data_IF_650285065522
#
_entry.id   IF_650285065522
#
_cell.length_a   1.000
_cell.length_b   1.000
_cell.length_c   1.000
_cell.angle_alpha   90.00
_cell.angle_beta   90.00
_cell.angle_gamma   90.00
#
_symmetry.space_group_name_H-M   'P 1'
#
loop_
_entity.id
_entity.type
_entity.pdbx_description
1 polymer ?
#
# COMPACT_ATOMS: atom_id res chain seq x y z
N UNK A 1 10.18 -14.01 -15.43
CA UNK A 1 9.95 -12.43 -14.97
C UNK A 1 8.39 -12.26 -15.67
N UNK A 2 7.51 -12.09 -14.89
CA UNK A 2 6.03 -10.99 -15.68
C UNK A 2 6.52 -9.69 -16.74
N UNK A 3 6.22 -9.54 -17.83
CA UNK A 3 6.35 -8.31 -18.43
C UNK A 3 5.74 -7.00 -17.45
N UNK A 4 5.03 -7.39 -16.73
CA UNK A 4 4.17 -6.53 -15.31
C UNK A 4 4.83 -6.42 -14.10
N UNK A 5 5.64 -7.07 -13.69
CA UNK A 5 6.55 -7.01 -12.33
C UNK A 5 6.91 -5.32 -12.48
N UNK A 6 6.82 -4.71 -11.15
CA UNK A 6 6.40 -3.37 -11.04
C UNK A 6 5.68 -2.12 -11.79
N UNK A 7 5.05 -2.80 -12.42
CA UNK A 7 4.15 -2.04 -13.53
C UNK A 7 3.11 -0.93 -12.30
N UNK A 8 3.03 -1.32 -11.27
CA UNK A 8 2.29 -0.43 -10.01
C UNK A 8 2.52 0.53 -10.08
N UNK A 9 4.00 0.47 -10.12
CA UNK A 9 4.98 1.78 -9.51
C UNK A 9 4.82 2.97 -10.58
N UNK A 10 3.85 2.62 -11.76
CA UNK A 10 4.10 3.48 -12.87
C UNK A 10 5.02 4.07 -13.90
N UNK A 11 6.68 4.29 -13.22
CA UNK A 11 7.89 4.97 -13.11
C UNK A 11 7.89 3.46 -14.43
N UNK A 12 8.00 1.98 -14.51
CA UNK A 12 7.97 1.68 -15.47
C UNK A 12 7.13 1.12 -17.17
N UNK A 13 5.68 2.13 -16.57
CA UNK A 13 5.22 1.89 -17.59
C UNK A 13 5.37 3.48 -18.34
N UNK A 14 6.39 4.28 -18.11
CA UNK A 14 6.60 5.47 -18.79
C UNK A 14 6.65 5.30 -19.88
N UNK A 15 7.75 4.62 -20.32
CA UNK A 15 8.81 4.16 -22.10
C UNK A 15 6.98 3.59 -22.36
N UNK A 16 6.65 2.48 -21.63
CA UNK A 16 5.31 2.29 -23.02
C UNK A 16 4.14 3.48 -23.30
N UNK A 17 4.32 4.40 -22.70
CA UNK A 17 3.05 5.32 -22.78
C UNK A 17 3.74 6.40 -23.42
N UNK A 18 4.95 6.56 -23.79
CA UNK A 18 5.59 7.54 -24.37
C UNK A 18 5.57 6.86 -26.22
N UNK A 19 6.01 5.05 -25.94
CA UNK A 19 5.72 4.92 -27.15
C UNK A 19 4.40 4.36 -28.00
N UNK A 20 3.35 4.65 -27.06
CA UNK A 20 1.92 3.99 -27.77
C UNK A 20 1.43 5.06 -27.96
N UNK A 21 1.07 6.14 -27.14
CA UNK A 21 0.37 7.40 -26.76
C UNK A 21 0.55 8.62 -27.27
N UNK A 22 2.38 9.13 -27.82
CA UNK A 22 2.82 10.00 -27.80
C UNK A 22 2.37 10.94 -29.35
N UNK A 23 1.39 10.11 -30.37
CA UNK A 23 1.30 10.55 -31.62
C UNK A 23 0.08 10.89 -31.51
N UNK A 24 -1.43 10.52 -30.77
CA UNK A 24 -3.15 10.27 -30.70
C UNK A 24 -3.51 11.05 -29.19
N UNK A 25 -2.26 11.05 -28.08
CA UNK A 25 -2.91 11.27 -27.26
C UNK A 25 -2.00 13.00 -26.74
N UNK A 26 -2.57 13.51 -25.67
CA UNK A 26 -2.17 15.06 -25.25
C UNK A 26 -1.77 15.00 -23.94
N UNK A 27 -2.76 13.92 -22.94
CA UNK A 27 -2.72 13.66 -21.91
C UNK A 27 -2.84 12.20 -21.22
N UNK A 28 -1.88 11.80 -20.00
CA UNK A 28 -2.20 10.71 -19.49
C UNK A 28 -2.96 11.31 -17.92
N UNK A 29 -3.87 10.37 -17.93
CA UNK A 29 -4.66 10.24 -16.82
C UNK A 29 -5.14 9.35 -15.79
N UNK A 30 -4.11 9.60 -14.80
CA UNK A 30 -4.26 8.21 -13.45
C UNK A 30 -4.94 8.58 -12.61
N UNK A 31 -5.78 7.10 -12.27
CA UNK A 31 -6.65 7.56 -11.46
C UNK A 31 -6.99 6.02 -10.61
N UNK A 32 -7.60 6.16 -9.57
CA UNK A 32 -7.55 4.91 -8.35
C UNK A 32 -9.17 3.81 -8.91
N UNK A 33 -9.17 2.92 -8.45
CA UNK A 33 -10.60 1.88 -9.51
C UNK A 33 -11.47 2.27 -9.04
N UNK A 34 -11.58 3.50 -7.93
CA UNK A 34 -12.95 3.99 -7.01
C UNK A 34 -13.17 5.54 -7.32
N UNK A 35 -12.45 5.96 -8.19
CA UNK A 35 -12.55 7.03 -8.76
C UNK A 35 -13.43 7.29 -9.66
N UNK A 36 -14.30 8.01 -9.74
CA UNK A 36 -15.65 8.49 -10.65
C UNK A 36 -14.81 9.41 -11.07
N UNK A 37 -15.40 9.57 -12.64
CA UNK A 37 -15.18 10.73 -13.44
C UNK A 37 -16.13 11.25 -14.35
N UNK A 38 -16.43 12.72 -14.37
CA UNK A 38 -16.62 13.45 -14.85
C UNK A 38 -16.02 13.85 -16.25
N UNK A 39 -16.64 13.47 -17.13
CA UNK A 39 -15.67 13.61 -18.56
C UNK A 39 -15.58 14.56 -19.32
N UNK A 40 -17.01 15.54 -19.21
CA UNK A 40 -17.02 16.66 -19.44
C UNK A 40 -16.07 17.93 -18.99
N UNK A 41 -16.65 17.59 -17.75
CA UNK A 41 -15.56 18.77 -16.87
C UNK A 41 -13.72 18.18 -16.56
N UNK A 42 -13.71 16.98 -16.57
CA UNK A 42 -12.27 16.85 -16.83
C UNK A 42 -12.00 17.16 -17.66
N UNK A 43 -12.18 17.53 -18.96
CA UNK A 43 -11.82 17.89 -20.32
C UNK A 43 -11.64 19.39 -20.68
N UNK A 44 -12.70 19.84 -19.86
CA UNK A 44 -12.66 21.34 -19.75
C UNK A 44 -11.44 22.07 -18.96
N UNK A 45 -11.52 21.08 -18.03
CA UNK A 45 -10.02 21.65 -17.29
C UNK A 45 -8.85 21.48 -17.79
N UNK A 46 -8.67 20.11 -18.63
CA UNK A 46 -7.46 19.92 -19.22
C UNK A 46 -6.98 20.88 -20.61
N UNK A 47 -8.19 21.50 -21.15
CA UNK A 47 -8.18 22.29 -22.09
C UNK A 47 -7.51 23.71 -21.77
N UNK A 48 -7.56 24.48 -20.24
CA UNK A 48 -7.02 25.44 -19.81
C UNK A 48 -5.28 25.30 -20.03
N UNK A 49 -4.84 24.13 -20.00
CA UNK A 49 -3.29 23.72 -19.80
C UNK A 49 -2.97 23.84 -21.57
N UNK A 50 -1.72 24.27 -22.17
CA UNK A 50 -1.35 24.05 -23.14
C UNK A 50 -0.77 22.69 -23.43
N UNK A 51 -0.71 21.48 -23.97
CA UNK A 51 -1.05 20.66 -24.11
C UNK A 51 0.78 20.05 -24.70
N UNK A 52 1.56 20.98 -25.49
CA UNK A 52 2.60 21.59 -26.05
C UNK A 52 3.82 21.29 -24.99
N UNK A 53 3.25 22.02 -23.38
CA UNK A 53 4.44 21.93 -22.45
C UNK A 53 4.27 20.98 -21.62
N UNK A 54 5.14 20.68 -20.89
CA UNK A 54 5.51 20.01 -19.42
C UNK A 54 4.10 20.21 -18.83
N UNK A 55 3.56 19.38 -17.60
CA UNK A 55 2.37 19.63 -17.03
C UNK A 55 2.45 18.28 -16.45
N UNK A 56 2.37 18.57 -14.69
CA UNK A 56 1.96 17.61 -13.78
C UNK A 56 1.20 18.48 -13.14
N UNK A 57 -0.16 17.95 -13.13
CA UNK A 57 -1.41 18.23 -12.11
C UNK A 57 -2.38 17.02 -11.85
N UNK A 58 -2.42 17.69 -10.65
CA UNK A 58 -3.09 16.75 -9.45
C UNK A 58 -3.96 17.64 -8.24
N UNK A 59 -4.75 17.29 -7.34
CA UNK A 59 -5.06 17.84 -6.04
C UNK A 59 -3.70 17.51 -5.43
N UNK A 60 -2.86 18.83 -5.05
CA UNK A 60 -2.11 18.79 -4.07
C UNK A 60 -2.42 19.04 -3.05
N UNK A 61 -1.67 17.67 -2.25
CA UNK A 61 -1.32 17.57 -0.72
C UNK A 61 0.15 17.94 -0.18
N UNK A 62 0.71 17.92 0.95
CA UNK A 62 1.58 18.01 1.44
C UNK A 62 1.34 18.03 2.78
N UNK A 63 2.72 17.50 3.21
CA UNK A 63 2.86 17.20 4.63
C UNK A 63 2.89 18.26 6.21
N UNK A 64 2.03 18.15 6.88
CA UNK A 64 1.88 18.87 7.84
C UNK A 64 3.06 18.98 8.60
N UNK A 65 3.66 17.78 9.04
CA UNK A 65 4.93 17.51 10.10
C UNK A 65 5.22 16.69 9.13
N UNK A 66 7.04 16.24 9.51
CA UNK A 66 7.83 15.33 8.93
C UNK A 66 7.46 13.84 9.40
N UNK A 67 6.96 12.95 8.71
CA UNK A 67 6.43 11.45 8.76
C UNK A 67 7.65 10.98 8.74
N UNK A 68 7.53 9.74 8.82
CA UNK A 68 8.73 8.82 9.55
C UNK A 68 8.73 8.16 7.81
N UNK A 69 8.07 8.40 7.02
CA UNK A 69 7.98 7.58 5.24
C UNK A 69 8.07 8.59 4.53
N UNK A 70 8.46 9.85 5.07
CA UNK A 70 9.09 11.02 4.13
C UNK A 70 10.09 11.78 4.88
N UNK A 71 10.42 11.48 6.42
CA UNK A 71 11.66 11.83 6.90
C UNK A 71 12.99 11.87 6.05
N UNK A 72 13.06 11.55 5.05
CA UNK A 72 14.68 11.84 4.12
C UNK A 72 14.35 12.96 3.55
N UNK A 73 13.17 13.19 2.86
CA UNK A 73 13.30 14.21 1.99
C UNK A 73 11.97 15.72 2.61
N UNK A 74 12.67 16.86 2.90
CA UNK A 74 11.95 18.04 3.12
C UNK A 74 11.58 17.81 4.90
N UNK A 75 12.46 17.30 5.45
CA UNK A 75 12.00 17.32 7.12
C UNK A 75 12.24 18.31 7.59
N UNK A 76 12.72 19.04 6.91
CA UNK A 76 13.04 20.69 8.28
C UNK A 76 11.78 21.56 7.66
N UNK A 77 11.62 21.37 6.49
CA UNK A 77 10.21 21.86 6.06
C UNK A 77 9.32 21.28 5.31
N UNK A 78 8.34 20.26 5.79
CA UNK A 78 7.48 19.39 4.50
C UNK A 78 6.22 20.17 3.55
N UNK A 79 5.83 21.11 4.15
CA UNK A 79 5.19 21.95 3.51
C UNK A 79 5.39 22.65 2.00
N UNK A 80 6.98 22.42 1.81
CA UNK A 80 7.48 22.92 0.34
C UNK A 80 7.33 21.98 -0.48
N UNK A 81 6.91 20.67 -0.25
CA UNK A 81 6.48 19.87 -1.01
C UNK A 81 5.63 19.06 -1.55
N UNK A 82 4.88 19.14 -2.48
CA UNK A 82 3.66 18.57 -2.72
C UNK A 82 3.56 17.95 -3.88
N UNK A 83 2.60 16.60 -3.00
CA UNK A 83 2.36 14.97 -4.04
C UNK A 83 1.25 15.25 -4.41
N UNK A 84 0.48 14.36 -5.15
CA UNK A 84 -0.64 14.45 -5.65
C UNK A 84 -1.54 13.38 -4.76
N UNK A 85 -2.60 13.41 -5.08
CA UNK A 85 -3.65 12.61 -4.08
C UNK A 85 -4.20 11.81 -5.11
N UNK A 86 -3.67 10.59 -5.23
CA UNK A 86 -4.16 9.81 -6.25
C UNK A 86 -5.75 9.19 -6.21
N UNK A 87 -6.29 9.43 -5.59
CA UNK A 87 -7.95 9.19 -4.99
C UNK A 87 -8.82 10.49 -5.77
N UNK A 88 -8.29 11.67 -5.96
CA UNK A 88 -8.93 12.32 -6.88
C UNK A 88 -8.13 12.46 -8.31
N UNK A 89 -7.21 11.76 -8.46
CA UNK A 89 -6.66 11.76 -9.91
C UNK A 89 -6.04 12.28 -10.41
N UNK A 90 -4.93 12.25 -11.26
CA UNK A 90 -3.90 13.06 -11.03
C UNK A 90 -3.53 12.86 -13.01
N UNK A 91 -2.93 13.72 -13.79
CA UNK A 91 -2.39 13.67 -15.28
C UNK A 91 -0.91 14.58 -15.41
N UNK A 92 -0.55 13.44 -16.54
CA UNK A 92 0.87 14.25 -17.21
C UNK A 92 0.64 14.40 -18.66
N UNK A 93 1.01 15.53 -19.06
CA UNK A 93 1.29 16.00 -20.34
C UNK A 93 2.07 14.96 -20.93
N UNK A 94 1.94 14.87 -22.39
CA UNK A 94 2.90 13.87 -23.22
C UNK A 94 4.21 14.48 -23.19
N UNK A 95 4.14 15.71 -23.61
CA UNK A 95 5.67 15.91 -23.14
C UNK A 95 6.66 15.93 -21.92
N UNK A 96 5.96 15.78 -21.20
CA UNK A 96 6.67 15.56 -19.35
C UNK A 96 6.78 14.01 -19.78
N UNK A 97 5.88 13.39 -20.77
CA UNK A 97 5.89 11.82 -20.64
C UNK A 97 7.14 11.29 -21.06
N UNK A 98 7.09 11.81 -21.84
CA UNK A 98 8.90 12.00 -23.18
C UNK A 98 9.82 11.90 -22.49
N UNK A 99 9.70 13.47 -21.52
CA UNK A 99 11.38 13.69 -20.75
C UNK A 99 11.39 12.58 -20.26
N UNK A 100 10.73 12.58 -19.23
CA UNK A 100 10.72 11.31 -17.94
C UNK A 100 10.86 10.08 -18.51
N UNK A 101 10.67 9.72 -19.83
CA UNK A 101 10.73 8.18 -20.58
C UNK A 101 12.58 8.31 -21.07
N UNK A 102 12.70 9.88 -21.06
CA UNK A 102 14.48 9.41 -21.78
C UNK A 102 14.99 9.59 -20.50
N UNK A 103 14.46 10.23 -19.03
CA UNK A 103 15.40 10.38 -17.81
C UNK A 103 15.82 8.96 -17.24
N UNK A 104 14.59 8.25 -17.64
CA UNK A 104 14.15 6.60 -17.03
C UNK A 104 15.41 5.50 -17.70
N UNK A 105 15.53 5.98 -18.99
CA UNK A 105 16.64 5.35 -19.66
C UNK A 105 18.60 5.72 -19.30
N UNK A 106 18.30 7.12 -19.00
CA UNK A 106 19.80 7.27 -18.41
C UNK A 106 20.37 7.13 -17.32
N UNK A 107 19.14 7.10 -16.31
CA UNK A 107 19.80 7.34 -14.72
C UNK A 107 18.83 6.24 -14.14
N UNK A 108 19.47 5.44 -13.12
CA UNK A 108 19.16 4.59 -12.24
C UNK A 108 17.99 5.11 -11.18
N UNK A 109 16.96 4.40 -10.79
CA UNK A 109 16.15 4.86 -9.42
C UNK A 109 17.71 5.15 -8.36
N UNK A 110 16.82 6.52 -7.50
CA UNK A 110 18.03 6.55 -6.38
C UNK A 110 17.15 5.60 -5.10
N UNK A 111 16.39 5.16 -4.93
CA UNK A 111 15.83 3.87 -4.08
C UNK A 111 15.66 2.82 -4.57
N UNK A 112 15.83 1.66 -3.82
CA UNK A 112 15.61 0.41 -4.14
C UNK A 112 14.30 -0.08 -3.29
N UNK A 113 13.95 0.82 -2.81
CA UNK A 113 12.56 0.50 -1.95
C UNK A 113 11.50 1.50 -2.52
N UNK A 114 10.27 0.67 -2.72
CA UNK A 114 9.10 2.14 -3.23
C UNK A 114 8.37 1.75 -2.00
N UNK A 115 7.82 2.49 -0.76
CA UNK A 115 6.83 2.46 -0.06
C UNK A 115 5.83 3.32 -0.18
N UNK A 116 6.04 4.72 -0.70
CA UNK A 116 4.92 5.61 -1.32
C UNK A 116 5.37 6.08 -2.24
N UNK A 117 3.93 5.79 -3.53
CA UNK A 117 4.46 5.94 -4.55
C UNK A 117 3.98 6.73 -5.23
N UNK A 118 3.00 7.82 -4.45
CA UNK A 118 2.39 9.12 -4.83
C UNK A 118 3.16 10.07 -4.36
N UNK A 119 4.25 9.88 -2.86
CA UNK A 119 5.58 11.11 -2.63
C UNK A 119 6.80 10.49 -3.78
N UNK A 120 7.07 9.42 -4.21
CA UNK A 120 8.13 9.02 -4.93
C UNK A 120 8.15 9.30 -6.23
N UNK A 121 7.23 9.11 -6.95
CA UNK A 121 6.72 9.75 -8.23
C UNK A 121 6.77 11.01 -8.49
N UNK A 122 6.40 12.19 -7.15
CA UNK A 122 6.26 13.54 -7.32
C UNK A 122 8.07 13.85 -6.88
N UNK A 123 8.44 13.11 -6.32
CA UNK A 123 9.90 13.52 -6.04
C UNK A 123 11.11 13.10 -7.86
N UNK A 124 10.67 12.36 -8.27
CA UNK A 124 11.46 11.78 -9.56
C UNK A 124 10.81 12.74 -10.39
N UNK A 125 9.31 13.62 -10.20
CA UNK A 125 8.95 14.68 -11.29
C UNK A 125 9.75 16.07 -10.93
N UNK A 126 9.68 16.30 -9.67
CA UNK A 126 10.79 17.47 -9.58
C UNK A 126 11.90 17.60 -9.59
N UNK A 127 12.46 16.42 -9.56
CA UNK A 127 14.12 16.18 -9.83
C UNK A 127 15.08 17.17 -9.01
N UNK A 128 15.12 17.22 -7.46
CA UNK A 128 16.11 18.42 -6.72
C UNK A 128 15.59 19.70 -6.91
N UNK A 129 14.62 19.88 -7.64
CA UNK A 129 14.05 21.49 -8.06
C UNK A 129 14.38 21.84 -9.68
N UNK A 130 14.83 21.07 -10.18
CA UNK A 130 15.36 20.96 -11.56
C UNK A 130 13.96 20.65 -12.87
N UNK A 131 12.79 19.70 -12.04
CA UNK A 131 11.96 19.08 -12.52
C UNK A 131 10.72 20.16 -12.30
N UNK A 132 10.09 19.49 -12.91
CA UNK A 132 8.35 19.90 -12.80
C UNK A 132 7.72 19.60 -11.23
N UNK A 133 7.09 20.90 -10.65
CA UNK A 133 6.39 20.83 -9.57
C UNK A 133 5.04 21.02 -9.93
N UNK A 134 4.10 19.85 -8.54
CA UNK A 134 3.07 19.30 -8.73
C UNK A 134 2.24 20.46 -8.97
N UNK A 135 1.17 20.96 -10.29
CA UNK A 135 0.69 22.32 -10.45
C UNK A 135 -1.25 21.93 -9.67
N UNK A 136 -1.26 22.52 -8.50
CA UNK A 136 -2.96 22.31 -8.04
C UNK A 136 -3.94 22.19 -8.99
N UNK A 137 -4.64 21.17 -8.91
CA UNK A 137 -6.17 21.55 -9.87
C UNK A 137 -7.30 21.22 -8.58
N UNK A 138 -8.11 22.61 -8.99
CA UNK A 138 -9.12 22.29 -7.71
C UNK A 138 -10.30 21.89 -8.34
N UNK A 139 -10.70 21.47 -9.49
CA UNK A 139 -11.45 20.70 -9.83
C UNK A 139 -11.08 18.98 -10.08
N UNK A 140 -10.15 18.62 -9.48
CA UNK A 140 -10.09 16.98 -8.88
C UNK A 140 -10.39 16.82 -7.88
N UNK A 141 -10.93 16.43 -7.54
CA UNK A 141 -11.67 16.39 -5.74
C UNK A 141 -12.13 14.66 -5.90
N UNK A 142 -11.59 14.91 -4.13
CA UNK A 142 -12.02 13.34 -3.52
C UNK A 142 -13.31 13.66 -2.88
N UNK A 143 -14.17 14.67 -2.98
CA UNK A 143 -15.16 14.78 -1.89
C UNK A 143 -16.07 15.30 -3.06
N UNK A 144 -17.70 14.95 -3.12
CA UNK A 144 -18.63 15.69 -4.22
C UNK A 144 -19.07 16.66 -3.55
N UNK A 145 -18.27 17.35 -2.64
CA UNK A 145 -19.18 18.90 -2.14
C UNK A 145 -19.59 20.08 -2.89
N UNK A 146 -18.11 19.70 -3.98
CA UNK A 146 -17.98 21.16 -5.21
C UNK A 146 -18.96 20.88 -6.31
N UNK A 147 -19.87 21.61 -6.94
CA UNK A 147 -20.27 21.28 -7.95
C UNK A 147 -19.69 21.37 -8.95
N UNK A 148 -17.99 22.00 -8.96
CA UNK A 148 -17.35 21.89 -10.19
C UNK A 148 -16.32 21.06 -10.40
N UNK A 149 -16.76 19.64 -9.89
CA UNK A 149 -15.27 18.33 -8.93
C UNK A 149 -15.73 17.95 -10.62
N UNK A 150 -14.00 17.44 -11.19
CA UNK A 150 -14.05 16.96 -12.60
C UNK A 150 -14.34 15.27 -11.98
N UNK A 151 -13.21 15.05 -11.08
CA UNK A 151 -13.58 13.99 -10.48
C UNK A 151 -14.14 14.10 -8.60
N UNK A 152 -14.30 12.37 -8.23
CA UNK A 152 -14.63 12.40 -6.65
C UNK A 152 -14.14 11.13 -6.44
N UNK A 153 -14.20 10.74 -5.18
CA UNK A 153 -13.42 8.80 -4.94
C UNK A 153 -14.57 8.88 -3.88
N UNK A 154 -14.88 7.19 -4.34
CA UNK A 154 -15.94 6.77 -3.02
C UNK A 154 -15.63 5.80 -2.35
N UNK A 155 -15.23 5.94 -1.19
CA UNK A 155 -14.40 5.29 -0.15
C UNK A 155 -15.58 4.41 0.50
N UNK A 156 -16.66 3.96 -0.84
CA UNK A 156 -17.44 2.57 0.29
C UNK A 156 -16.96 0.88 -0.08
N UNK A 157 -16.94 0.12 1.73
CA UNK A 157 -16.78 -1.10 1.77
C UNK A 157 -17.10 -1.59 0.28
N UNK A 158 -16.64 -2.21 -0.18
CA UNK A 158 -16.71 -3.00 -1.10
C UNK A 158 -18.22 -4.23 -0.81
N UNK A 159 -19.26 -4.14 -1.87
CA UNK A 159 -20.27 -4.96 -1.42
C UNK A 159 -20.41 -5.97 -2.30
N UNK A 160 -19.39 -7.32 -1.34
CA UNK A 160 -19.21 -8.72 -2.41
C UNK A 160 -19.86 -9.74 -1.68
N UNK A 161 -20.45 -9.29 -0.59
CA UNK A 161 -21.64 -10.70 0.11
C UNK A 161 -22.21 -10.51 1.39
N UNK A 162 -22.72 -10.89 2.15
CA UNK A 162 -21.98 -11.44 3.61
C UNK A 162 -20.92 -11.27 4.07
N UNK A 163 -20.61 -10.29 4.92
CA UNK A 163 -19.46 -10.41 6.04
C UNK A 163 -18.96 -11.73 6.28
N UNK A 164 -17.55 -11.72 6.11
CA UNK A 164 -17.26 -13.02 6.85
C UNK A 164 -17.21 -13.40 8.19
N UNK A 165 -17.48 -14.38 8.27
CA UNK A 165 -18.05 -14.77 10.36
C UNK A 165 -16.34 -14.92 10.56
N UNK A 166 -16.81 -13.73 12.16
CA UNK A 166 -15.48 -13.68 12.81
C UNK A 166 -14.53 -14.79 13.38
N UNK A 167 -15.66 -16.22 13.20
CA UNK A 167 -15.10 -17.45 13.82
C UNK A 167 -14.27 -17.98 12.59
N UNK A 168 -14.10 -17.18 11.52
CA UNK A 168 -13.44 -17.95 10.30
C UNK A 168 -12.45 -16.74 9.84
N UNK A 169 -11.99 -16.40 11.02
CA UNK A 169 -10.29 -15.08 11.15
C UNK A 169 -9.89 -15.25 12.34
N UNK A 170 -8.80 -15.35 11.84
CA UNK A 170 -7.33 -15.26 13.04
C UNK A 170 -6.97 -14.91 13.33
N UNK A 171 -6.50 -14.02 14.49
CA UNK A 171 -5.96 -13.00 14.49
C UNK A 171 -4.31 -13.21 15.17
N UNK A 172 -3.50 -13.14 14.92
CA UNK A 172 -2.13 -13.13 15.23
C UNK A 172 -1.36 -11.63 15.26
N UNK A 173 -1.21 -10.82 16.90
CA UNK A 173 -0.24 -9.93 17.15
C UNK A 173 0.79 -10.01 17.52
N UNK A 174 1.67 -9.51 16.52
CA UNK A 174 3.36 -9.68 16.95
C UNK A 174 4.05 -8.89 18.07
N UNK A 175 4.36 -8.99 18.79
CA UNK A 175 4.66 -8.33 20.08
C UNK A 175 6.51 -8.25 20.47
N UNK A 176 7.04 -7.79 21.85
CA UNK A 176 8.25 -8.41 22.47
C UNK A 176 7.95 -8.12 23.53
N UNK A 177 8.86 -8.73 24.61
CA UNK A 177 8.48 -8.46 26.03
C UNK A 177 8.68 -6.64 26.68
N UNK A 178 9.35 -6.01 25.63
CA UNK A 178 9.32 -4.55 26.04
C UNK A 178 7.87 -3.87 25.72
N UNK A 179 6.83 -4.19 25.08
CA UNK A 179 5.93 -3.55 24.79
C UNK A 179 4.56 -4.51 25.55
N UNK A 180 4.63 -5.44 26.14
CA UNK A 180 3.46 -5.68 26.92
C UNK A 180 2.57 -4.53 28.22
N UNK A 181 3.90 -3.72 28.74
CA UNK A 181 2.70 -3.01 29.36
C UNK A 181 2.45 -1.71 28.83
N UNK A 182 2.64 -1.35 27.50
CA UNK A 182 2.70 -0.41 26.52
C UNK A 182 1.29 -0.79 25.71
N UNK A 183 1.59 -1.23 24.76
CA UNK A 183 1.04 -1.04 23.35
C UNK A 183 0.21 -2.25 23.20
N UNK A 184 -0.04 -3.59 24.11
CA UNK A 184 -0.48 -4.75 24.08
C UNK A 184 -1.94 -3.55 25.29
N UNK A 185 -1.94 -3.13 26.08
CA UNK A 185 -3.35 -2.76 26.60
C UNK A 185 -4.42 -1.85 25.60
N UNK A 186 -3.40 -1.20 25.00
CA UNK A 186 -3.99 -0.39 24.09
C UNK A 186 -4.76 -1.49 22.79
N UNK A 187 -4.26 -2.11 22.33
CA UNK A 187 -4.81 -3.31 21.44
C UNK A 187 -5.71 -3.54 22.36
N UNK A 188 -5.85 -4.49 23.42
CA UNK A 188 -7.52 -5.09 23.99
C UNK A 188 -7.69 -4.17 24.30
N UNK A 189 -8.37 -2.99 24.70
CA UNK A 189 -8.97 -1.75 24.77
C UNK A 189 -9.64 -1.54 23.32
N UNK A 190 -8.95 -1.78 22.09
CA UNK A 190 -9.49 -0.90 20.88
C UNK A 190 -10.31 -2.20 20.30
N UNK A 191 -9.65 -2.93 19.42
CA UNK A 191 -10.25 -3.64 18.15
C UNK A 191 -10.14 -5.28 18.71
N UNK A 192 -9.41 -5.23 19.58
CA UNK A 192 -8.79 -6.97 19.91
C UNK A 192 -10.12 -7.63 20.72
N UNK A 193 -10.62 -6.82 21.48
CA UNK A 193 -12.04 -7.12 22.19
C UNK A 193 -13.23 -7.66 20.99
N UNK A 194 -13.03 -7.22 19.99
CA UNK A 194 -14.02 -7.51 18.83
C UNK A 194 -13.94 -8.91 17.78
N UNK A 195 -12.57 -9.35 18.44
CA UNK A 195 -12.23 -11.24 17.51
C UNK A 195 -12.72 -11.93 18.36
N UNK A 196 -12.91 -12.57 17.11
CA UNK A 196 -13.64 -14.26 18.13
C UNK A 196 -12.24 -14.96 18.69
N UNK A 197 -11.04 -14.87 17.57
CA UNK A 197 -10.45 -15.68 17.83
C UNK A 197 -8.70 -14.96 17.42
N UNK A 198 -8.00 -14.92 18.79
CA UNK A 198 -6.43 -13.91 18.68
C UNK A 198 -5.82 -14.62 19.75
N UNK A 199 -4.29 -14.73 19.32
CA UNK A 199 -3.18 -14.91 19.88
C UNK A 199 -2.10 -13.67 20.17
N UNK A 200 -1.47 -13.63 21.03
CA UNK A 200 -0.54 -12.91 21.20
C UNK A 200 1.40 -13.30 20.85
N UNK A 201 1.74 -12.91 20.19
CA UNK A 201 2.77 -13.94 19.87
C UNK A 201 4.06 -13.00 20.32
N UNK A 202 4.96 -13.57 21.07
CA UNK A 202 6.23 -12.37 21.63
C UNK A 202 7.51 -13.45 21.77
N UNK A 203 8.34 -12.83 22.05
CA UNK A 203 9.84 -13.60 22.91
C UNK A 203 10.06 -13.84 23.82
N UNK A 204 8.89 -13.56 25.08
CA UNK A 204 8.66 -13.78 26.15
C UNK A 204 7.20 -14.32 26.70
N UNK A 205 7.03 -15.57 27.63
CA UNK A 205 5.73 -15.85 27.78
C UNK A 205 5.37 -15.33 28.50
N UNK A 206 3.90 -14.76 29.42
CA UNK A 206 3.37 -13.92 30.17
C UNK A 206 1.82 -14.25 30.20
N UNK A 207 1.43 -14.59 31.36
CA UNK A 207 0.31 -15.14 31.36
C UNK A 207 -0.84 -14.26 31.75
N UNK A 208 -0.21 -12.90 32.45
CA UNK A 208 -1.42 -11.39 32.09
C UNK A 208 -2.08 -11.32 31.03
N UNK A 209 -1.20 -11.78 29.79
CA UNK A 209 -1.26 -10.95 28.32
C UNK A 209 -1.69 -12.32 27.68
N UNK A 210 -2.00 -13.37 28.22
CA UNK A 210 -1.38 -14.70 27.88
C UNK A 210 -0.77 -14.57 26.08
N UNK A 211 0.63 -14.14 26.32
CA UNK A 211 1.39 -14.25 25.56
C UNK A 211 2.15 -15.61 25.03
N UNK A 212 2.21 -16.09 23.72
CA UNK A 212 2.64 -17.30 23.11
C UNK A 212 4.46 -17.14 23.17
N UNK A 213 5.42 -17.55 23.59
CA UNK A 213 6.84 -17.79 23.00
C UNK A 213 6.78 -18.73 22.11
N UNK A 214 7.28 -18.07 20.85
CA UNK A 214 7.60 -18.78 19.39
C UNK A 214 9.26 -19.27 19.60
N UNK A 215 10.12 -19.01 20.68
CA UNK A 215 11.40 -19.25 20.69
C UNK A 215 12.22 -18.68 20.04
N UNK A 216 11.87 -17.46 19.27
CA UNK A 216 12.62 -16.78 18.44
C UNK A 216 12.86 -15.29 19.13
N UNK A 217 13.92 -15.42 19.39
CA UNK A 217 14.44 -13.96 19.55
C UNK A 217 13.88 -12.60 19.34
N UNK A 218 13.64 -11.29 20.12
CA UNK A 218 13.40 -9.85 18.68
C UNK A 218 14.74 -9.56 18.90
N UNK A 219 15.07 -9.49 17.29
CA UNK A 219 16.33 -8.84 16.66
C UNK A 219 15.68 -7.60 15.65
N UNK A 220 16.20 -6.87 15.27
CA UNK A 220 16.28 -5.37 14.26
C UNK A 220 16.50 -5.92 13.23
N UNK A 221 16.96 -7.35 12.82
CA UNK A 221 17.02 -7.18 11.58
C UNK A 221 16.24 -9.26 11.98
N UNK A 222 15.71 -9.87 10.52
CA UNK A 222 15.03 -11.26 10.76
C UNK A 222 13.74 -11.40 11.49
N UNK A 223 12.49 -10.12 11.41
CA UNK A 223 11.48 -10.30 11.98
C UNK A 223 10.82 -11.43 11.12
N UNK A 224 11.00 -11.80 9.87
CA UNK A 224 10.63 -13.03 9.12
C UNK A 224 10.27 -14.11 9.61
N UNK A 225 11.02 -14.86 10.75
CA UNK A 225 11.23 -15.77 11.54
C UNK A 225 9.73 -15.58 12.52
N UNK A 226 9.56 -14.43 13.43
CA UNK A 226 8.34 -14.74 13.87
C UNK A 226 7.03 -14.93 12.87
N UNK A 227 6.78 -13.92 11.81
CA UNK A 227 6.30 -14.63 11.01
C UNK A 227 5.94 -15.94 10.37
N UNK A 228 6.76 -16.62 10.17
CA UNK A 228 6.45 -17.97 9.69
C UNK A 228 6.57 -18.84 10.91
N UNK A 229 6.96 -18.64 11.77
CA UNK A 229 6.90 -19.92 13.24
C UNK A 229 5.38 -19.18 13.37
N UNK A 230 4.31 -18.28 13.40
CA UNK A 230 3.15 -17.56 13.47
C UNK A 230 2.13 -18.74 11.72
N UNK A 231 2.98 -18.78 11.09
CA UNK A 231 2.34 -19.87 9.78
C UNK A 231 1.95 -20.78 10.12
N UNK A 232 3.26 -21.60 10.59
CA UNK A 232 3.41 -23.12 10.64
C UNK A 232 2.60 -23.42 11.77
N UNK A 233 2.38 -22.45 13.44
CA UNK A 233 1.51 -22.37 14.03
C UNK A 233 -0.02 -22.40 13.69
N UNK A 234 -0.35 -21.78 13.17
CA UNK A 234 -2.00 -21.77 12.41
C UNK A 234 -2.00 -22.86 11.71
N UNK A 235 -1.38 -22.98 10.90
CA UNK A 235 -1.90 -24.31 10.16
C UNK A 235 -1.72 -26.09 11.02
N UNK A 236 -1.32 -25.71 12.14
CA UNK A 236 -0.72 -27.14 12.63
C UNK A 236 -1.79 -27.11 13.95
N UNK A 237 -2.62 -26.31 14.71
CA UNK A 237 -2.98 -25.97 16.04
C UNK A 237 -4.42 -25.22 15.66
N UNK A 238 -4.73 -24.22 14.62
CA UNK A 238 -5.41 -23.84 13.91
C UNK A 238 -6.89 -25.09 13.26
N UNK A 239 -8.18 -24.60 14.28
CA UNK A 239 -8.74 -25.71 13.45
C UNK A 239 -8.89 -26.01 12.01
N UNK A 240 -9.23 -26.73 11.33
CA UNK A 240 -9.05 -26.79 9.89
C UNK A 240 -10.28 -25.76 8.90
N UNK A 241 -11.04 -25.36 9.96
CA UNK A 241 -12.16 -24.41 9.17
C UNK A 241 -12.06 -22.98 9.03
N UNK A 242 -10.94 -22.65 9.96
CA UNK A 242 -10.41 -21.33 9.97
C UNK A 242 -9.82 -20.80 8.26
N UNK A 243 -10.36 -20.09 7.81
CA UNK A 243 -10.22 -19.58 6.40
C UNK A 243 -9.23 -18.66 6.47
N UNK A 244 -9.21 -17.81 7.27
CA UNK A 244 -8.21 -16.61 7.31
C UNK A 244 -7.27 -16.61 8.24
N UNK A 245 -6.27 -15.81 8.44
CA UNK A 245 -5.03 -15.27 9.13
C UNK A 245 -4.98 -13.95 9.11
N UNK A 246 -4.49 -13.26 9.87
CA UNK A 246 -4.79 -12.01 9.81
C UNK A 246 -3.21 -11.93 11.20
N UNK A 247 -2.12 -11.25 10.44
CA UNK A 247 -0.72 -10.69 10.78
C UNK A 247 -0.66 -9.51 11.04
N UNK A 248 -0.54 -8.99 12.19
CA UNK A 248 -0.55 -7.46 12.42
C UNK A 248 0.51 -7.20 13.58
N UNK A 249 1.13 -5.89 13.89
CA UNK A 249 2.33 -5.65 14.57
C UNK A 249 1.48 -5.11 16.08
N UNK A 250 1.97 -5.28 17.06
CA UNK A 250 1.47 -4.27 18.79
C UNK A 250 0.93 -3.25 18.61
N UNK A 251 1.12 -2.09 17.69
CA UNK A 251 1.04 -0.50 17.19
C UNK A 251 -0.03 -0.55 15.82
N UNK A 252 -0.44 -1.61 15.60
CA UNK A 252 -1.61 -1.74 13.91
C UNK A 252 -3.36 -1.59 14.79
N UNK A 253 -3.50 -0.61 14.27
CA UNK A 253 -5.15 -0.55 14.61
C UNK A 253 -6.14 -1.17 13.17
N UNK A 254 -6.90 -1.72 13.80
CA UNK A 254 -7.96 -2.46 11.97
C UNK A 254 -9.35 -1.93 12.84
N UNK A 255 -10.35 -2.44 12.15
CA UNK A 255 -11.34 -2.31 12.01
C UNK A 255 -12.20 -3.52 11.55
N UNK A 256 -12.62 -4.45 12.55
CA UNK A 256 -12.87 -6.00 12.30
C UNK A 256 -14.04 -6.20 11.34
N UNK A 257 -14.94 -5.04 11.34
CA UNK A 257 -16.18 -5.07 10.83
C UNK A 257 -15.52 -4.71 8.89
N UNK A 258 -14.36 -3.57 8.56
CA UNK A 258 -14.07 -3.18 7.69
C UNK A 258 -13.62 -4.71 7.29
N UNK A 259 -12.63 -5.22 7.80
CA UNK A 259 -12.05 -6.21 6.90
C UNK A 259 -12.87 -7.29 6.66
N UNK A 260 -14.02 -7.56 7.77
CA UNK A 260 -15.13 -8.83 7.64
C UNK A 260 -15.89 -8.67 6.00
N UNK A 261 -15.94 -7.54 5.81
CA UNK A 261 -16.46 -6.87 4.51
C UNK A 261 -15.99 -7.14 3.23
N UNK A 262 -14.21 -6.55 3.27
CA UNK A 262 -13.08 -6.43 2.22
C UNK A 262 -12.93 -8.16 2.08
N UNK A 263 -12.98 -9.06 3.08
CA UNK A 263 -12.81 -10.77 2.76
C UNK A 263 -13.65 -11.74 2.11
N UNK A 264 -15.19 -10.70 2.57
CA UNK A 264 -15.97 -11.39 1.65
C UNK A 264 -16.48 -11.17 -0.02
N UNK A 265 -14.95 -10.30 -0.66
CA UNK A 265 -14.59 -10.22 -1.44
C UNK A 265 -14.03 -11.32 -2.37
N UNK A 266 -13.54 -12.22 -1.37
CA UNK A 266 -12.51 -13.19 -2.02
C UNK A 266 -12.53 -15.01 -1.83
N UNK A 267 -12.30 -15.25 -2.49
CA UNK A 267 -12.31 -16.75 -2.22
C UNK A 267 -11.30 -17.23 -1.16
N UNK A 268 -11.48 -17.90 -0.16
CA UNK A 268 -10.69 -18.30 0.77
C UNK A 268 -9.99 -19.16 0.24
N UNK A 269 -10.53 -20.12 -0.80
CA UNK A 269 -10.01 -21.59 -1.22
C UNK A 269 -8.70 -21.03 -2.51
N UNK A 270 -8.93 -19.94 -3.36
CA UNK A 270 -7.30 -19.24 -3.51
C UNK A 270 -6.41 -19.23 -2.62
N UNK A 271 -5.19 -19.16 -3.11
CA UNK A 271 -3.93 -18.90 -2.28
C UNK A 271 -3.65 -17.46 -2.14
N UNK A 272 -4.07 -17.09 -1.34
CA UNK A 272 -4.29 -15.05 -1.68
C UNK A 272 -3.60 -14.64 -0.60
N UNK A 273 -2.92 -13.63 -0.77
CA UNK A 273 -2.42 -12.45 0.61
C UNK A 273 -2.49 -11.13 0.01
N UNK A 274 -3.08 -10.89 1.13
CA UNK A 274 -3.45 -9.43 1.04
C UNK A 274 -2.88 -8.20 2.46
N UNK A 275 -2.81 -6.95 1.83
CA UNK A 275 -2.00 -6.09 2.38
C UNK A 275 -1.67 -5.02 1.54
N UNK A 276 -0.84 -4.23 2.28
CA UNK A 276 0.12 -2.82 1.57
C UNK A 276 1.21 -3.26 0.91
N UNK A 277 0.96 -3.04 -0.35
CA UNK A 277 2.03 -3.63 -1.78
C UNK A 277 3.58 -2.33 -1.04
N UNK A 278 4.57 -3.23 -0.60
CA UNK A 278 5.91 -2.24 -0.85
C UNK A 278 6.53 -3.01 -2.26
N UNK A 279 7.73 -2.70 -2.55
CA UNK A 279 8.46 -3.02 -4.06
C UNK A 279 10.08 -3.00 -3.36
N UNK A 280 11.08 -4.00 -3.68
CA UNK A 280 12.17 -4.18 -3.42
C UNK A 280 12.90 -4.47 -4.65
N UNK A 281 14.11 -3.08 -5.26
CA UNK A 281 14.78 -3.23 -6.43
C UNK A 281 13.78 -3.89 -7.77
N UNK A 282 12.75 -2.77 -8.17
CA UNK A 282 11.24 -3.35 -8.86
C UNK A 282 12.01 -2.95 -10.92
N UNK A 283 13.14 -2.08 -10.64
CA UNK A 283 13.48 -1.86 -12.15
C UNK A 283 14.75 -2.68 -12.14
N UNK A 284 15.43 -3.23 -11.03
CA UNK A 284 16.35 -4.03 -11.89
C UNK A 284 16.43 -6.05 -10.93
N UNK A 285 15.36 -6.07 -11.25
CA UNK A 285 15.06 -8.19 -11.00
C UNK A 285 14.84 -7.85 -9.53
N UNK A 286 14.17 -7.33 -8.76
CA UNK A 286 13.67 -7.20 -6.99
C UNK A 286 11.67 -8.28 -7.58
N UNK A 287 11.31 -7.80 -6.51
CA UNK A 287 10.13 -8.10 -5.88
C UNK A 287 8.94 -7.53 -5.29
N UNK A 288 7.77 -7.29 -5.31
CA UNK A 288 6.72 -6.91 -4.46
C UNK A 288 6.99 -7.96 -3.23
N UNK A 289 6.02 -7.23 -2.24
CA UNK A 289 5.87 -8.10 -1.15
C UNK A 289 4.64 -7.15 -0.40
N UNK A 290 3.99 -7.95 0.56
CA UNK A 290 3.35 -7.21 1.50
C UNK A 290 3.69 -6.91 2.88
N UNK A 291 3.74 -5.71 2.85
CA UNK A 291 4.42 -5.25 4.75
C UNK A 291 3.74 -5.56 5.55
N UNK A 292 4.76 -5.95 6.86
CA UNK A 292 4.19 -6.61 7.89
C UNK A 292 3.34 -5.38 8.80
N UNK A 293 3.91 -4.35 8.57
CA UNK A 293 3.68 -2.70 9.54
C UNK A 293 2.19 -2.58 9.27
N UNK A 294 1.37 -2.96 7.98
CA UNK A 294 0.53 -2.61 7.23
C UNK A 294 -0.87 -3.69 7.66
N UNK A 295 -0.02 -4.95 8.73
CA UNK A 295 -0.79 -5.53 8.47
C UNK A 295 -1.04 -6.58 7.16
N UNK A 296 -1.07 -8.07 7.33
CA UNK A 296 -0.61 -8.75 6.52
C UNK A 296 -2.29 -9.85 6.71
N UNK A 297 -2.83 -9.92 5.67
CA UNK A 297 -4.17 -11.34 5.82
C UNK A 297 -3.45 -12.50 4.80
N UNK A 298 -3.64 -13.63 4.61
CA UNK A 298 -3.53 -14.85 4.60
C UNK A 298 -4.81 -15.91 4.22
N UNK A 299 -4.93 -16.28 3.15
CA UNK A 299 -6.01 -17.44 3.47
C UNK A 299 -4.98 -18.81 3.67
N UNK A 300 -5.87 -19.31 4.50
CA UNK A 300 -5.05 -20.67 4.95
C UNK A 300 -4.55 -21.74 3.54
N UNK A 301 -5.07 -21.76 2.38
CA UNK A 301 -4.36 -22.24 0.94
C UNK A 301 -3.39 -21.62 0.41
N UNK A 302 -2.94 -20.10 1.07
CA UNK A 302 -1.91 -19.64 0.43
C UNK A 302 -0.78 -19.76 1.53
N UNK A 303 -1.28 -20.23 2.63
CA UNK A 303 -0.18 -20.69 3.53
C UNK A 303 0.40 -22.23 3.30
N UNK A 304 -0.55 -23.18 3.06
CA UNK A 304 -0.15 -24.37 2.86
C UNK A 304 0.76 -24.34 1.58
N UNK A 305 0.59 -23.73 0.53
CA UNK A 305 1.74 -23.53 -0.50
C UNK A 305 2.95 -23.06 -0.24
N UNK A 306 2.91 -21.83 0.55
CA UNK A 306 4.30 -21.12 1.03
C UNK A 306 5.06 -21.90 1.83
N UNK A 307 4.49 -22.96 2.85
CA UNK A 307 5.18 -23.66 3.50
C UNK A 307 5.55 -24.96 2.86
N UNK A 308 4.76 -25.31 1.98
CA UNK A 308 5.20 -26.53 1.19
C UNK A 308 6.08 -26.31 -0.32
N UNK A 309 6.58 -24.81 -0.21
CA UNK A 309 7.88 -24.41 -1.02
C UNK A 309 9.18 -24.58 -0.68
N UNK A 310 9.80 -25.12 -1.66
CA UNK A 310 11.51 -25.11 -1.12
C UNK A 310 12.38 -24.19 -0.91
N UNK A 311 11.54 -23.10 -0.94
CA UNK A 311 11.83 -21.73 -0.30
C UNK A 311 12.65 -21.52 0.84
N UNK A 312 12.50 -22.58 1.51
CA UNK A 312 13.14 -22.67 3.48
C UNK A 312 14.35 -22.43 3.48
N UNK A 313 15.59 -22.03 2.70
CA UNK A 313 16.69 -21.85 3.05
C UNK A 313 17.38 -20.58 2.64
N UNK A 314 16.34 -19.74 2.12
CA UNK A 314 17.20 -17.90 2.00
C UNK A 314 16.54 -17.27 2.57
N UNK A 315 17.13 -17.29 4.50
CA UNK A 315 17.77 -16.76 5.25
C UNK A 315 18.39 -15.99 5.86
#
# INVERSE_FOLDING_TARGET
MSKQEGAWTILPLLPHFSVTYSRNSSWIFFCEEETRIQIPELLETLRRYDPSKEWFLGKALHDEESTIIHHYAFSENPTVFKYPDFAAGWALSIPLVNKLTKRLRSESLKSDFTIDLKHEIALYIWDKGDGRPLTSVPEFCTDAVNAYCATTFHSFLPLCGHPVKKEDIFFAVKTCKKFHGDRIPIVKQTWAGQASLIEYYSDHAESSIPTVDLGIPNTDRGHCGKTFAILERFLNHSHDKIAWLVIVDDDTLISISRLQHLLSCYDSSEPLFLGERYGYGLGTGGYSYVTGGGGMVFSREAIRRLLASPARGLS
#
